data_IF_131707454446
#
_entry.id   IF_131707454446
#
_cell.length_a   1.000
_cell.length_b   1.000
_cell.length_c   1.000
_cell.angle_alpha   90.00
_cell.angle_beta   90.00
_cell.angle_gamma   90.00
#
_symmetry.space_group_name_H-M   'P 1'
#
loop_
_entity.id
_entity.type
_entity.pdbx_description
1 polymer ?
#
# COMPACT_ATOMS: atom_id res chain seq x y z
N UNK A 1 -7.59 6.45 18.33
CA UNK A 1 -6.93 7.33 17.84
C UNK A 1 -5.58 7.63 18.39
N UNK A 2 -5.45 7.88 19.78
CA UNK A 2 -4.16 8.04 20.70
C UNK A 2 -2.87 7.01 20.29
N UNK A 3 -3.44 5.71 20.07
CA UNK A 3 -2.35 4.54 19.82
C UNK A 3 -2.09 4.44 18.54
N UNK A 4 -2.31 5.07 17.52
CA UNK A 4 -2.24 4.25 15.94
C UNK A 4 -2.94 5.60 15.28
N UNK A 5 -2.13 6.69 15.74
CA UNK A 5 -2.82 8.22 14.88
C UNK A 5 -2.48 8.40 13.15
N UNK A 6 -1.64 7.14 12.81
CA UNK A 6 -1.68 7.07 11.26
C UNK A 6 -2.61 5.94 11.00
N UNK A 7 -3.33 5.15 11.25
CA UNK A 7 -4.44 4.39 10.83
C UNK A 7 -5.71 5.60 10.73
N UNK A 8 -5.89 5.99 11.92
CA UNK A 8 -6.82 7.21 11.91
C UNK A 8 -6.67 8.19 10.20
N UNK A 9 -5.62 8.81 10.38
CA UNK A 9 -4.93 10.26 9.07
C UNK A 9 -5.43 8.87 7.93
N UNK A 10 -4.92 7.61 7.64
CA UNK A 10 -5.63 7.14 6.48
C UNK A 10 -6.20 6.90 5.84
N UNK A 11 -7.16 6.39 7.32
CA UNK A 11 -9.25 6.17 7.03
C UNK A 11 -9.81 7.48 6.91
N UNK A 12 -9.21 8.68 7.35
CA UNK A 12 -9.90 10.29 7.08
C UNK A 12 -9.90 10.21 5.45
N UNK A 13 -9.06 9.74 5.40
CA UNK A 13 -8.37 9.95 3.60
C UNK A 13 -8.80 9.08 2.52
N UNK A 14 -9.63 7.90 3.34
CA UNK A 14 -10.65 6.90 2.42
C UNK A 14 -12.01 7.87 1.29
N UNK A 15 -12.03 7.93 0.20
CA UNK A 15 -13.50 7.81 -0.47
C UNK A 15 -14.04 9.54 0.12
N UNK A 16 -15.10 9.31 0.31
CA UNK A 16 -15.83 10.74 0.46
C UNK A 16 -16.70 10.68 2.11
N UNK A 17 -16.75 11.54 3.19
CA UNK A 17 -17.76 11.09 4.46
C UNK A 17 -18.57 10.13 4.21
N UNK A 18 -19.99 10.69 3.44
CA UNK A 18 -20.90 9.56 3.16
C UNK A 18 -20.50 8.69 2.47
N UNK A 19 -19.57 7.57 1.84
CA UNK A 19 -19.00 6.62 2.07
C UNK A 19 -18.49 5.99 3.18
N UNK A 20 -17.13 6.39 3.88
CA UNK A 20 -16.93 6.42 5.12
C UNK A 20 -18.44 5.97 6.34
N UNK A 21 -19.11 7.02 5.79
CA UNK A 21 -20.12 5.94 7.21
C UNK A 21 -20.99 4.89 7.02
N UNK A 22 -21.37 4.62 5.56
CA UNK A 22 -21.81 3.32 5.26
C UNK A 22 -20.77 2.22 5.14
N UNK A 23 -19.23 2.34 4.77
CA UNK A 23 -18.33 0.92 4.80
C UNK A 23 -18.01 0.81 5.55
N UNK A 24 -16.89 -0.08 6.23
CA UNK A 24 -16.17 -0.55 6.67
C UNK A 24 -14.77 -0.69 6.41
N UNK A 25 -13.81 -0.87 7.19
CA UNK A 25 -12.06 -0.83 7.33
C UNK A 25 -12.00 -2.55 6.37
N UNK A 26 -12.74 -3.31 6.86
CA UNK A 26 -12.34 -4.88 5.88
C UNK A 26 -13.20 -4.95 4.87
N UNK A 27 -14.39 -3.72 4.51
CA UNK A 27 -14.51 -3.85 3.14
C UNK A 27 -13.68 -3.09 2.21
N UNK A 28 -12.94 -1.71 2.78
CA UNK A 28 -11.79 -1.08 1.93
C UNK A 28 -10.66 -2.06 1.70
N UNK A 29 -9.70 -2.81 2.80
CA UNK A 29 -8.99 -3.26 2.66
C UNK A 29 -9.26 -4.80 1.64
N UNK A 30 -10.11 -5.05 1.57
CA UNK A 30 -10.68 -6.37 0.59
C UNK A 30 -11.49 -6.28 -0.79
N UNK A 31 -11.26 -4.68 -1.35
CA UNK A 31 -11.72 -4.22 -2.26
C UNK A 31 -10.76 -4.51 -3.41
N UNK A 32 -11.36 -5.15 -4.93
CA UNK A 32 -10.71 -5.04 -6.06
C UNK A 32 -10.33 -4.08 -6.42
N UNK A 33 -9.20 -4.24 -7.30
CA UNK A 33 -8.58 -3.22 -8.40
C UNK A 33 -9.50 -2.51 -8.79
N UNK A 34 -9.07 -1.30 -9.03
CA UNK A 34 -9.76 0.13 -9.85
C UNK A 34 -9.60 0.40 -11.44
N UNK A 35 -8.38 -0.60 -11.92
CA UNK A 35 -8.65 -0.39 -13.23
C UNK A 35 -9.60 -0.49 -13.92
N UNK A 36 -9.51 0.73 -14.99
CA UNK A 36 -10.39 1.02 -16.08
C UNK A 36 -10.60 0.10 -17.16
N UNK A 37 -10.07 -0.64 -17.92
CA UNK A 37 -9.93 -1.33 -18.51
C UNK A 37 -10.73 -2.65 -17.81
N UNK A 38 -10.30 -3.75 -16.32
CA UNK A 38 -10.98 -4.37 -16.17
C UNK A 38 -12.63 -3.79 -15.60
N UNK A 39 -12.35 -2.81 -14.90
CA UNK A 39 -14.05 -2.35 -14.38
C UNK A 39 -14.75 -1.98 -15.62
N UNK A 40 -14.71 -1.67 -16.74
CA UNK A 40 -15.33 -1.61 -17.89
C UNK A 40 -15.61 -2.93 -18.81
N UNK A 41 -14.91 -4.00 -17.95
CA UNK A 41 -15.46 -5.66 -18.62
C UNK A 41 -14.55 -6.05 -19.40
N UNK A 42 -13.45 -5.69 -20.29
CA UNK A 42 -12.55 -5.70 -21.01
C UNK A 42 -11.88 -7.03 -20.41
N UNK A 43 -11.73 -8.51 -21.53
CA UNK A 43 -11.28 -9.31 -21.00
C UNK A 43 -9.82 -9.65 -20.94
N UNK A 44 -9.61 -9.34 -20.03
CA UNK A 44 -8.11 -8.88 -19.51
C UNK A 44 -7.35 -10.07 -18.74
N UNK A 45 -6.02 -10.60 -18.55
CA UNK A 45 -5.62 -11.45 -17.86
C UNK A 45 -6.79 -11.75 -16.27
N UNK A 46 -6.64 -10.36 -15.60
CA UNK A 46 -7.80 -10.75 -14.06
C UNK A 46 -9.01 -11.06 -14.65
N UNK A 47 -9.86 -11.16 -15.94
CA UNK A 47 -11.06 -11.45 -16.40
C UNK A 47 -11.31 -12.42 -17.04
N UNK A 48 -9.89 -13.76 -17.25
CA UNK A 48 -9.95 -15.04 -17.87
C UNK A 48 -9.46 -14.63 -19.35
N UNK A 49 -9.21 -13.67 -20.02
CA UNK A 49 -8.59 -13.48 -21.08
C UNK A 49 -7.17 -13.41 -21.21
N UNK A 50 -6.28 -12.91 -22.16
CA UNK A 50 -5.01 -12.91 -22.24
C UNK A 50 -4.12 -11.57 -23.02
N UNK A 51 -4.93 -10.92 -22.38
CA UNK A 51 -3.86 -9.20 -22.71
C UNK A 51 -4.30 -8.50 -21.80
N UNK A 52 -3.62 -7.79 -21.42
CA UNK A 52 -3.20 -6.41 -20.15
C UNK A 52 -3.78 -5.36 -21.07
N UNK A 53 -4.50 -4.80 -21.30
CA UNK A 53 -5.07 -3.38 -21.68
C UNK A 53 -4.45 -2.02 -21.71
N UNK A 54 -3.93 -2.15 -20.20
CA UNK A 54 -3.96 -1.33 -19.40
C UNK A 54 -1.96 -1.29 -19.83
N UNK A 55 -1.21 -2.19 -19.92
CA UNK A 55 0.26 -2.45 -20.48
C UNK A 55 0.58 -2.69 -21.99
N UNK A 56 -0.25 -1.27 -22.90
CA UNK A 56 -0.04 -1.14 -24.40
C UNK A 56 0.18 -0.16 -24.37
N UNK A 57 1.14 0.34 -25.71
CA UNK A 57 1.51 1.92 -26.42
C UNK A 57 0.66 2.99 -25.99
N UNK A 58 -0.67 2.61 -25.58
CA UNK A 58 -1.40 4.10 -26.28
C UNK A 58 -2.26 3.87 -25.19
N UNK A 59 -2.23 2.85 -23.92
CA UNK A 59 -2.93 2.62 -22.96
C UNK A 59 -3.05 4.04 -21.62
N UNK A 60 -3.99 4.00 -21.51
CA UNK A 60 -3.95 5.09 -20.22
C UNK A 60 -3.55 4.84 -18.90
N UNK A 61 -2.16 4.51 -18.27
CA UNK A 61 -1.90 3.41 -17.77
C UNK A 61 -1.03 4.48 -16.18
N UNK A 62 -1.58 5.84 -16.34
CA UNK A 62 -1.05 6.82 -15.43
C UNK A 62 -1.18 6.30 -13.87
N UNK A 63 -1.95 5.66 -13.10
CA UNK A 63 -2.39 5.21 -12.05
C UNK A 63 -1.99 3.68 -12.05
N UNK A 64 -1.40 3.19 -12.66
CA UNK A 64 -0.91 1.75 -12.55
C UNK A 64 0.59 1.79 -12.15
N UNK A 65 1.06 0.34 -11.95
CA UNK A 65 1.85 0.24 -10.78
C UNK A 65 3.18 0.59 -11.69
N UNK A 66 4.45 0.61 -10.69
CA UNK A 66 5.83 0.63 -10.92
C UNK A 66 6.41 -0.28 -10.95
N UNK A 67 5.98 -1.78 -10.20
CA UNK A 67 6.83 -2.62 -9.36
C UNK A 67 5.68 -3.85 -9.83
N UNK A 68 6.51 -5.22 -9.77
CA UNK A 68 5.40 -6.17 -9.57
C UNK A 68 4.55 -6.19 -10.77
N UNK A 69 4.91 -6.27 -12.06
CA UNK A 69 4.23 -6.15 -13.54
C UNK A 69 4.58 -7.63 -14.29
N UNK A 70 3.57 -8.87 -13.99
CA UNK A 70 3.39 -10.03 -13.61
C UNK A 70 2.43 -9.82 -14.59
N UNK A 71 1.94 -10.19 -15.71
CA UNK A 71 0.58 -10.05 -16.54
C UNK A 71 -0.22 -9.11 -16.62
N UNK A 72 0.15 -8.12 -15.23
CA UNK A 72 -1.36 -7.18 -14.87
C UNK A 72 -0.50 -6.52 -13.92
N UNK A 73 -0.92 -5.16 -14.75
CA UNK A 73 -0.29 -3.70 -14.00
C UNK A 73 -0.70 -2.76 -12.69
N UNK A 74 -2.18 -3.43 -12.80
CA UNK A 74 -2.81 -3.04 -11.45
C UNK A 74 -2.45 -2.65 -10.43
N UNK A 75 -2.72 -1.64 -9.55
CA UNK A 75 -2.23 -1.36 -7.98
C UNK A 75 -3.48 -1.97 -6.91
N UNK A 76 -3.13 -2.21 -5.50
CA UNK A 76 -3.64 -1.53 -4.38
C UNK A 76 -4.59 -0.58 -4.12
N UNK A 77 -5.50 -0.38 -4.60
CA UNK A 77 -6.25 1.16 -4.25
C UNK A 77 -6.93 0.84 -2.76
N UNK A 78 -6.36 0.65 -1.57
CA UNK A 78 -6.71 0.82 -0.32
C UNK A 78 -5.68 1.36 0.11
N UNK A 79 -6.20 2.84 0.77
CA UNK A 79 -5.45 3.63 1.39
C UNK A 79 -5.13 3.54 2.65
N UNK A 80 -5.67 1.99 2.84
CA UNK A 80 -5.61 2.01 4.77
C UNK A 80 -4.04 0.66 4.68
N UNK A 81 -4.24 -0.19 3.35
CA UNK A 81 -3.48 -1.32 3.09
C UNK A 81 -1.75 -0.73 3.70
N UNK A 82 -1.03 0.12 3.69
CA UNK A 82 -0.19 0.44 3.56
C UNK A 82 0.38 0.68 5.11
N UNK A 83 -0.85 1.19 5.82
CA UNK A 83 -0.49 1.74 7.16
C UNK A 83 -0.76 -0.11 7.95
N UNK A 84 -1.54 -0.64 7.72
CA UNK A 84 -1.73 -2.01 8.64
C UNK A 84 -0.40 -2.87 8.46
N UNK A 85 -0.42 -2.71 6.92
CA UNK A 85 1.57 -3.61 6.89
C UNK A 85 2.79 -3.10 7.70
N UNK A 86 2.31 -1.50 7.49
CA UNK A 86 3.57 -1.13 8.28
C UNK A 86 3.32 -0.93 10.26
N UNK A 87 2.07 -1.67 10.18
CA UNK A 87 1.73 -1.65 12.01
C UNK A 87 1.63 -3.16 12.19
N UNK A 88 2.24 -4.08 11.06
CA UNK A 88 2.32 -5.56 11.61
C UNK A 88 0.74 -6.26 11.67
N UNK A 89 -0.22 -5.71 11.29
CA UNK A 89 -1.59 -5.64 11.65
C UNK A 89 -1.75 -7.80 11.36
N UNK A 90 -2.66 -8.15 12.23
CA UNK A 90 -3.24 -9.11 11.88
C UNK A 90 -4.53 -9.29 11.33
N UNK A 91 -4.86 -10.09 10.32
CA UNK A 91 -5.96 -9.69 9.63
C UNK A 91 -6.67 -11.59 9.91
N UNK A 92 -7.91 -11.58 10.80
CA UNK A 92 -8.54 -12.58 11.34
C UNK A 92 -9.63 -12.74 10.66
N UNK A 93 -9.75 -14.14 9.53
CA UNK A 93 -10.68 -14.58 8.57
C UNK A 93 -10.86 -16.02 9.18
N UNK A 94 -12.28 -15.63 9.04
CA UNK A 94 -12.97 -16.96 9.52
C UNK A 94 -14.36 -17.93 8.47
N UNK A 95 -14.53 -19.01 8.08
CA UNK A 95 -14.93 -19.36 7.35
C UNK A 95 -15.81 -20.59 8.15
N UNK A 96 -16.43 -21.19 7.45
CA UNK A 96 -17.30 -22.98 8.04
C UNK A 96 -15.91 -23.46 8.72
N UNK A 97 -14.82 -23.45 7.98
CA UNK A 97 -13.93 -24.58 8.35
C UNK A 97 -13.07 -24.40 10.18
N UNK A 98 -13.22 -22.71 10.44
CA UNK A 98 -12.40 -22.41 11.47
C UNK A 98 -12.27 -20.22 11.03
N UNK A 99 -11.36 -20.37 12.17
CA UNK A 99 -10.35 -18.85 12.25
C UNK A 99 -8.97 -19.14 11.89
N UNK A 100 -8.74 -18.61 10.86
CA UNK A 100 -7.15 -18.05 10.82
C UNK A 100 -6.51 -16.62 11.25
N UNK A 101 -5.69 -16.66 11.18
CA UNK A 101 -4.76 -15.34 11.22
C UNK A 101 -3.74 -15.17 10.23
N UNK A 102 -3.63 -14.25 9.79
CA UNK A 102 -2.88 -14.18 8.83
C UNK A 102 -1.80 -12.90 8.66
N UNK A 103 -0.67 -12.26 8.85
CA UNK A 103 -0.06 -11.08 8.79
C UNK A 103 -0.75 -10.25 7.55
N UNK A 104 -1.17 -8.94 7.74
CA UNK A 104 -1.29 -7.84 6.88
C UNK A 104 -0.26 -8.24 5.62
N UNK A 105 0.69 -8.06 5.76
CA UNK A 105 1.96 -8.10 4.47
C UNK A 105 1.24 -9.37 3.74
N UNK A 106 1.32 -11.13 4.37
CA UNK A 106 0.64 -11.74 3.96
C UNK A 106 -0.94 -12.34 3.01
N UNK A 107 -1.78 -11.17 3.98
CA UNK A 107 -3.10 -10.36 3.42
C UNK A 107 -3.65 -10.48 1.87
N UNK A 108 -2.34 -9.48 1.79
CA UNK A 108 -2.59 -8.94 0.00
C UNK A 108 -1.71 -9.92 -0.94
N UNK A 109 -2.16 -10.06 -2.11
CA UNK A 109 -1.76 -10.83 -3.12
C UNK A 109 -1.65 -10.47 -4.37
N UNK A 110 -0.19 -10.94 -5.05
CA UNK A 110 0.05 -10.10 -6.46
C UNK A 110 -0.45 -11.00 -7.63
N UNK A 111 -0.36 -10.32 -9.02
CA UNK A 111 -0.65 -11.80 -9.82
C UNK A 111 0.09 -12.61 -10.04
N UNK A 112 1.20 -12.56 -9.35
CA UNK A 112 2.24 -13.84 -9.64
C UNK A 112 1.31 -15.51 -8.66
N UNK A 113 0.84 -14.68 -7.39
CA UNK A 113 0.19 -15.98 -6.67
C UNK A 113 -1.23 -15.99 -7.21
N UNK A 114 -2.32 -15.02 -7.64
CA UNK A 114 -3.52 -15.16 -8.26
C UNK A 114 -3.78 -13.96 -8.66
N UNK A 115 -3.73 -14.10 -10.38
CA UNK A 115 -4.37 -12.90 -11.36
C UNK A 115 -5.24 -12.54 -11.03
N UNK A 116 -6.43 -13.50 -10.48
CA UNK A 116 -7.75 -13.13 -9.93
C UNK A 116 -8.20 -12.03 -8.76
N UNK A 117 -7.27 -12.54 -8.04
CA UNK A 117 -7.76 -11.60 -6.81
C UNK A 117 -6.70 -10.73 -6.32
N UNK A 118 -6.77 -9.78 -5.43
CA UNK A 118 -6.01 -9.13 -4.79
C UNK A 118 -5.81 -9.24 -3.11
N UNK A 119 -5.94 -10.69 -2.59
CA UNK A 119 -6.45 -10.82 -1.42
C UNK A 119 -6.58 -12.75 -0.91
N UNK A 120 -5.89 -12.90 -0.20
CA UNK A 120 -5.66 -14.67 0.47
C UNK A 120 -7.39 -14.47 0.35
N UNK A 121 -8.73 -14.01 0.36
CA UNK A 121 -9.85 -14.38 0.54
C UNK A 121 -10.34 -14.92 -0.39
N UNK A 122 -10.82 -16.20 -0.29
CA UNK A 122 -11.63 -16.99 -0.48
C UNK A 122 -13.28 -17.06 -0.79
N UNK A 123 -14.37 -17.75 -1.86
CA UNK A 123 -15.54 -17.62 -1.38
C UNK A 123 -15.95 -18.22 0.01
N UNK A 124 -16.58 -17.75 0.35
CA UNK A 124 -16.79 -18.30 1.99
C UNK A 124 -16.24 -17.82 3.34
N UNK A 125 -14.92 -17.26 2.57
CA UNK A 125 -14.05 -16.08 3.88
C UNK A 125 -15.05 -14.75 4.36
N UNK A 126 -14.90 -14.77 5.50
CA UNK A 126 -15.14 -12.89 6.32
C UNK A 126 -13.97 -12.79 6.88
N UNK A 127 -13.56 -12.00 6.33
CA UNK A 127 -12.57 -10.75 7.53
C UNK A 127 -13.32 -10.16 8.79
N UNK A 128 -13.07 -10.63 10.22
CA UNK A 128 -13.59 -10.58 11.29
C UNK A 128 -13.60 -9.24 12.17
N UNK A 129 -11.95 -9.78 11.91
CA UNK A 129 -11.30 -8.03 12.46
C UNK A 129 -10.31 -8.04 12.10
N UNK A 130 -9.34 -6.70 12.89
CA UNK A 130 -8.18 -6.46 11.86
C UNK A 130 -7.52 -6.19 13.80
N UNK A 131 -6.54 -6.73 13.97
CA UNK A 131 -5.73 -6.89 15.19
C UNK A 131 -4.56 -6.12 15.12
N UNK A 132 -4.25 -4.89 15.64
CA UNK A 132 -2.94 -3.96 15.85
C UNK A 132 -2.43 -4.56 17.04
N UNK A 133 -1.09 -5.16 16.99
CA UNK A 133 -0.09 -5.75 17.64
C UNK A 133 0.52 -4.40 18.77
N UNK A 134 0.93 -4.46 19.77
CA UNK A 134 1.09 -3.59 21.02
C UNK A 134 2.31 -2.95 20.52
N UNK A 135 3.48 -3.91 20.20
CA UNK A 135 4.71 -3.56 19.34
C UNK A 135 4.75 -1.94 19.01
N UNK A 136 3.65 -1.71 18.25
CA UNK A 136 3.86 -0.48 17.14
C UNK A 136 3.38 0.55 18.10
N UNK A 137 2.30 0.86 18.79
CA UNK A 137 1.98 1.80 20.04
C UNK A 137 2.91 2.87 20.67
N UNK A 138 2.66 4.00 20.38
CA UNK A 138 3.48 5.15 20.59
C UNK A 138 4.94 5.29 19.42
N UNK A 139 5.01 4.68 18.40
CA UNK A 139 5.78 4.94 17.25
C UNK A 139 5.88 6.04 16.92
N UNK A 140 6.80 6.82 16.62
CA UNK A 140 6.29 7.86 15.34
C UNK A 140 6.10 7.79 14.66
N UNK A 141 5.02 8.35 13.79
CA UNK A 141 4.19 8.27 12.43
C UNK A 141 4.09 9.05 11.47
N UNK A 142 4.45 8.63 10.55
CA UNK A 142 3.83 9.36 9.21
C UNK A 142 3.03 8.41 8.31
N UNK A 143 1.69 9.27 7.85
CA UNK A 143 0.94 8.96 6.61
C UNK A 143 0.84 10.23 5.35
N UNK A 144 1.00 9.95 4.62
CA UNK A 144 0.54 10.99 3.30
C UNK A 144 0.05 10.40 2.04
N UNK A 145 -0.76 10.36 1.48
CA UNK A 145 -1.58 10.17 0.32
C UNK A 145 -1.20 11.50 -0.43
N UNK A 146 -0.96 11.62 -1.70
CA UNK A 146 -0.89 12.22 -2.51
C UNK A 146 -2.39 11.48 -4.13
N UNK A 147 -2.76 12.33 -4.23
CA UNK A 147 -3.87 12.19 -5.04
C UNK A 147 -4.50 13.61 -6.10
N UNK A 148 -5.13 13.57 -7.38
CA UNK A 148 -5.51 14.20 -7.84
C UNK A 148 -6.76 15.25 -7.00
N UNK A 149 -7.00 14.71 -6.19
CA UNK A 149 -8.27 15.59 -5.68
C UNK A 149 -7.91 15.18 -4.10
N UNK A 150 -8.62 16.33 -2.98
CA UNK A 150 -8.36 15.85 -1.67
C UNK A 150 -8.93 15.09 -1.27
N UNK A 151 -10.64 14.82 -1.94
CA UNK A 151 -11.75 13.49 -1.78
C UNK A 151 -12.49 12.89 -2.55
N UNK A 152 -12.66 11.63 -2.77
CA UNK A 152 -13.00 10.82 -3.43
C UNK A 152 -12.17 10.61 -4.90
N UNK A 153 -11.19 10.14 -4.28
CA UNK A 153 -9.79 9.77 -4.90
C UNK A 153 -9.10 9.10 -4.85
N UNK A 154 -8.79 7.95 -5.67
CA UNK A 154 -7.22 6.88 -5.30
C UNK A 154 -6.17 7.86 -5.16
N UNK A 155 -5.68 7.13 -4.14
CA UNK A 155 -3.58 7.31 -4.61
C UNK A 155 -3.05 7.40 -5.47
N UNK A 156 -2.17 8.10 -5.83
CA UNK A 156 -1.41 8.07 -7.27
C UNK A 156 -0.32 7.57 -6.49
N UNK A 157 0.27 8.02 -5.32
CA UNK A 157 1.24 7.30 -4.42
C UNK A 157 1.07 7.67 -3.52
N UNK A 158 0.70 6.74 -1.96
CA UNK A 158 1.03 7.17 -0.37
C UNK A 158 2.10 6.35 0.37
N UNK A 159 2.58 6.91 1.43
CA UNK A 159 3.45 6.14 2.37
C UNK A 159 3.00 6.31 3.56
N UNK A 160 3.11 5.20 4.42
CA UNK A 160 3.12 4.66 5.70
C UNK A 160 4.72 4.82 6.79
N UNK A 161 4.82 5.37 7.48
CA UNK A 161 5.87 4.78 8.03
C UNK A 161 5.96 4.85 9.74
N UNK A 162 6.24 4.07 10.16
CA UNK A 162 6.80 3.55 11.66
C UNK A 162 7.97 3.39 12.16
N UNK A 163 8.07 4.11 13.27
CA UNK A 163 9.51 4.32 13.55
C UNK A 163 9.90 4.53 15.01
N UNK A 164 10.53 3.67 15.63
CA UNK A 164 11.27 4.05 17.17
C UNK A 164 12.71 4.30 17.53
N UNK A 165 12.67 5.32 18.06
CA UNK A 165 14.54 5.76 17.84
C UNK A 165 14.72 5.31 19.38
N UNK A 166 16.13 5.11 19.65
CA UNK A 166 16.90 4.77 20.43
C UNK A 166 17.78 6.08 20.16
N UNK A 167 17.75 7.36 21.03
CA UNK A 167 18.46 8.58 21.23
C UNK A 167 18.24 9.07 20.18
N UNK A 168 19.54 9.34 19.49
CA UNK A 168 19.52 9.83 17.94
C UNK A 168 19.27 8.92 16.96
N UNK A 169 19.30 7.45 17.31
CA UNK A 169 19.26 6.36 16.30
C UNK A 169 18.10 5.74 16.00
N UNK A 170 17.70 5.31 14.51
CA UNK A 170 16.59 5.07 14.19
C UNK A 170 16.70 3.54 14.90
N UNK A 171 16.13 2.87 16.16
CA UNK A 171 16.45 1.42 16.31
C UNK A 171 15.77 0.66 15.87
N UNK A 172 14.10 0.58 15.47
CA UNK A 172 13.06 0.19 14.05
C UNK A 172 12.49 0.68 13.16
N UNK A 173 12.25 0.59 11.87
CA UNK A 173 11.49 1.52 11.10
C UNK A 173 10.58 0.59 10.31
N UNK A 174 9.46 0.34 10.18
CA UNK A 174 8.71 0.55 8.54
C UNK A 174 8.35 0.94 8.01
N UNK A 175 8.37 1.21 6.45
CA UNK A 175 8.19 1.99 5.29
C UNK A 175 7.46 1.18 4.29
N UNK A 176 6.10 1.40 4.21
CA UNK A 176 5.47 0.85 3.07
C UNK A 176 4.80 1.91 2.59
N UNK A 177 4.41 1.41 1.29
CA UNK A 177 4.15 2.74 -0.30
C UNK A 177 3.12 1.77 -0.74
N UNK A 178 1.68 2.48 -0.97
CA UNK A 178 0.80 1.88 -1.87
C UNK A 178 0.70 2.93 -2.77
N UNK A 179 -0.35 2.27 -3.70
CA UNK A 179 -0.71 3.08 -5.07
C UNK A 179 0.94 2.48 -6.29
N UNK A 180 1.58 2.04 -6.07
CA UNK A 180 2.82 1.33 -6.90
C UNK A 180 3.22 0.29 -7.39
N UNK A 181 2.29 -0.74 -6.30
CA UNK A 181 2.26 -2.14 -6.79
C UNK A 181 0.89 -2.74 -6.59
N UNK A 182 0.45 -4.36 -6.84
CA UNK A 182 -0.54 -4.71 -6.78
C UNK A 182 -0.59 -5.00 -5.15
N UNK A 183 -0.07 -4.99 -4.70
CA UNK A 183 0.27 -5.17 -2.92
C UNK A 183 0.67 -3.73 -2.73
N UNK A 184 0.48 -3.42 -0.81
CA UNK A 184 1.09 -2.68 0.00
C UNK A 184 2.61 -3.02 -0.26
N UNK A 185 3.49 -2.23 -1.12
CA UNK A 185 4.92 -2.57 -1.07
C UNK A 185 5.88 -1.86 0.00
N UNK A 186 5.90 -2.82 0.73
CA UNK A 186 7.31 -2.63 1.66
C UNK A 186 8.78 -2.37 1.56
N UNK A 187 9.34 -1.33 1.75
CA UNK A 187 10.55 -0.99 1.52
C UNK A 187 11.57 -1.65 2.26
N UNK A 188 11.48 -2.85 2.64
CA UNK A 188 12.82 -3.62 3.25
C UNK A 188 14.16 -2.96 3.36
N UNK A 189 14.57 -2.90 1.51
CA UNK A 189 16.21 -1.92 1.67
C UNK A 189 16.29 -0.72 2.17
N UNK A 190 15.20 -0.12 2.72
CA UNK A 190 15.18 1.29 3.24
C UNK A 190 15.15 1.29 4.71
N UNK A 191 14.28 -0.11 5.11
CA UNK A 191 14.69 -0.25 6.85
C UNK A 191 15.64 -0.34 6.92
N UNK A 192 16.05 -1.06 5.96
CA UNK A 192 17.78 -1.97 6.31
C UNK A 192 18.66 -0.51 6.29
N UNK A 193 18.71 -0.04 5.32
CA UNK A 193 19.37 1.70 5.26
C UNK A 193 19.36 2.59 6.38
N UNK A 194 18.35 2.30 6.80
CA UNK A 194 17.62 3.73 8.29
C UNK A 194 18.07 2.78 9.54
N UNK A 195 18.36 1.79 9.58
CA UNK A 195 17.94 0.82 10.99
C UNK A 195 19.67 1.05 11.55
N UNK A 196 20.00 1.60 12.63
CA UNK A 196 20.90 1.97 13.40
C UNK A 196 21.66 3.12 13.19
N UNK A 197 21.26 4.06 12.21
CA UNK A 197 21.48 4.86 11.66
C UNK A 197 20.79 6.61 12.48
N UNK A 198 21.79 7.57 12.79
CA UNK A 198 21.22 9.19 12.97
C UNK A 198 20.05 9.81 11.47
N UNK A 199 18.66 10.08 11.84
CA UNK A 199 18.46 10.73 10.77
C UNK A 199 19.21 11.81 10.14
N UNK A 200 19.87 12.16 9.05
CA UNK A 200 20.58 13.61 8.46
C UNK A 200 20.09 13.09 7.04
N UNK A 201 20.33 14.43 6.58
CA UNK A 201 20.13 14.91 4.70
C UNK A 201 20.48 14.13 3.82
N UNK A 202 21.60 13.43 4.20
CA UNK A 202 22.30 12.36 3.13
C UNK A 202 21.42 11.07 3.21
N UNK A 203 21.38 10.75 4.40
CA UNK A 203 20.42 9.44 4.62
C UNK A 203 19.19 9.36 4.07
N UNK A 204 18.48 10.55 4.25
CA UNK A 204 17.41 10.71 4.15
C UNK A 204 17.08 10.90 2.41
N UNK A 205 18.46 11.06 2.09
CA UNK A 205 18.55 11.12 0.33
C UNK A 205 18.92 9.92 -0.36
N UNK A 206 19.93 9.49 -0.07
CA UNK A 206 20.23 7.74 0.00
C UNK A 206 18.72 6.92 -0.33
N UNK A 207 17.72 7.41 1.41
CA UNK A 207 16.71 6.14 1.28
C UNK A 207 15.82 6.70 0.21
N UNK A 208 15.67 8.13 -0.39
CA UNK A 208 14.70 8.29 -1.29
C UNK A 208 15.30 7.52 -2.66
N UNK A 209 16.63 7.30 -3.18
CA UNK A 209 17.13 6.64 -4.14
C UNK A 209 16.90 4.97 -4.31
N UNK A 210 17.37 4.36 -3.06
CA UNK A 210 16.34 2.97 -2.95
C UNK A 210 15.44 2.92 -2.85
N UNK A 211 14.63 3.61 -2.43
CA UNK A 211 12.66 3.41 -2.49
C UNK A 211 12.22 3.28 -3.88
N UNK A 212 12.99 3.45 -5.11
CA UNK A 212 12.52 3.73 -6.06
C UNK A 212 13.33 2.74 -6.81
N UNK A 213 14.49 1.74 -5.95
CA UNK A 213 15.04 0.57 -7.09
C UNK A 213 14.51 -0.60 -7.70
N UNK A 214 14.38 -0.81 -8.55
CA UNK A 214 13.96 -1.66 -9.57
C UNK A 214 12.64 -1.08 -10.12
N UNK A 215 11.98 0.21 -9.88
CA UNK A 215 10.70 0.98 -10.58
C UNK A 215 10.88 0.43 -12.19
N UNK A 216 10.08 0.01 -12.90
CA UNK A 216 9.82 0.13 -14.29
C UNK A 216 8.47 0.72 -14.37
N UNK A 217 8.86 1.62 -15.22
CA UNK A 217 7.74 2.75 -15.65
C UNK A 217 6.87 2.72 -16.35
N UNK A 218 5.74 2.58 -16.95
CA UNK A 218 4.75 2.23 -18.21
C UNK A 218 4.73 4.07 -19.18
N UNK A 219 4.03 3.89 -19.70
CA UNK A 219 4.25 5.41 -20.89
C UNK A 219 3.52 6.47 -19.99
N UNK A 220 2.86 6.68 -19.13
CA UNK A 220 2.09 7.66 -18.47
C UNK A 220 2.64 8.00 -17.00
N UNK A 221 3.14 6.93 -16.61
CA UNK A 221 3.19 6.84 -14.69
C UNK A 221 4.72 7.35 -14.47
N UNK A 222 5.66 7.79 -15.16
CA UNK A 222 6.77 7.89 -14.83
C UNK A 222 7.35 9.10 -13.48
N UNK A 223 6.50 10.24 -13.93
CA UNK A 223 5.83 10.74 -12.53
C UNK A 223 5.72 10.45 -10.95
N UNK A 224 5.63 9.15 -10.92
CA UNK A 224 5.35 8.31 -9.54
C UNK A 224 6.45 7.92 -9.24
N UNK A 225 7.53 7.86 -9.94
CA UNK A 225 8.80 7.71 -9.43
C UNK A 225 9.96 8.50 -8.21
N UNK A 226 9.67 10.01 -8.74
CA UNK A 226 10.15 11.02 -8.25
C UNK A 226 9.31 11.41 -6.85
N UNK A 227 7.96 10.79 -7.77
CA UNK A 227 6.60 11.63 -6.19
C UNK A 227 7.15 10.48 -5.30
N UNK A 228 7.78 9.32 -5.82
CA UNK A 228 7.67 8.09 -4.15
C UNK A 228 8.52 8.30 -3.40
N UNK A 229 9.67 8.19 -4.37
CA UNK A 229 11.05 8.93 -3.37
C UNK A 229 11.16 10.15 -2.79
N UNK A 230 10.43 11.11 -3.01
CA UNK A 230 10.29 12.37 -2.15
C UNK A 230 9.07 12.21 -1.47
N UNK A 231 8.30 11.18 -1.54
CA UNK A 231 7.02 11.31 -0.23
C UNK A 231 8.33 10.17 0.94
N UNK A 232 9.15 9.21 0.54
CA UNK A 232 9.85 8.41 1.74
C UNK A 232 10.80 9.69 2.64
N UNK A 233 11.79 10.43 1.19
CA UNK A 233 12.17 11.41 2.05
C UNK A 233 11.34 12.13 3.24
N UNK A 234 10.36 12.86 2.62
CA UNK A 234 9.39 13.21 3.77
C UNK A 234 9.16 12.75 4.74
N UNK A 235 8.62 11.53 4.72
CA UNK A 235 8.50 10.63 5.85
C UNK A 235 9.35 10.47 6.89
N UNK A 236 10.64 10.43 6.44
CA UNK A 236 11.39 10.16 7.59
C UNK A 236 12.26 11.31 8.06
N UNK A 237 12.12 12.44 7.31
CA UNK A 237 12.61 13.57 8.11
C UNK A 237 11.14 14.42 8.83
N UNK A 238 10.34 13.60 8.89
CA UNK A 238 8.92 14.38 9.23
C UNK A 238 8.26 13.34 10.87
N UNK A 239 9.10 12.18 10.17
CA UNK A 239 8.29 11.13 11.54
C UNK A 239 8.65 11.43 13.20
#
# INVERSE_FOLDING_TARGET
KERYPMLTQSTEKIASPQIRNAGTLGGNVAQDTRCWYYRYGLPCYRAGGNTCYADTPSAMNREHTLFGADRCVAVTPSDSAPVLVALDAKMVIQNSNGERIVSAEEFFIGPDVDITRMTVLKPGDILTSIRLPKEWAGARYYFEKVADRETWDFSLVNVALAMFMNGDKIQRVRVVCGGVECVPRRLTGVEDLLTGEPINDDLVKMAGGVASRGAKTLNFNHFKVPLMENLVKRAISRA
#
